data_IF_563697678313
#
_entry.id   IF_563697678313
#
_cell.length_a   1.000
_cell.length_b   1.000
_cell.length_c   1.000
_cell.angle_alpha   90.00
_cell.angle_beta   90.00
_cell.angle_gamma   90.00
#
_symmetry.space_group_name_H-M   'P 1'
#
loop_
_entity.id
_entity.type
_entity.pdbx_description
1 polymer ?
#
# COMPACT_ATOMS: atom_id res chain seq x y z
N UNK A 1 36.20 -40.06 9.02
CA UNK A 1 36.95 -39.17 8.08
C UNK A 1 35.07 -38.45 7.73
N UNK A 2 34.50 -39.99 7.00
CA UNK A 2 33.02 -38.79 6.23
C UNK A 2 32.36 -38.35 7.03
N UNK A 3 32.21 -39.03 8.40
CA UNK A 3 31.03 -38.54 9.25
C UNK A 3 31.59 -37.18 10.23
N UNK A 4 32.88 -37.16 10.11
CA UNK A 4 32.96 -35.41 10.79
C UNK A 4 32.94 -34.44 9.74
N UNK A 5 32.98 -35.11 8.07
CA UNK A 5 32.77 -33.72 7.24
C UNK A 5 31.21 -33.72 6.79
N UNK A 6 30.44 -34.58 7.59
CA UNK A 6 28.65 -34.53 7.20
C UNK A 6 28.63 -33.28 8.29
N UNK A 7 29.02 -33.66 9.64
CA UNK A 7 28.60 -32.96 11.20
C UNK A 7 29.27 -31.36 10.74
N UNK A 8 30.42 -31.61 10.21
CA UNK A 8 30.88 -29.74 9.75
C UNK A 8 30.20 -29.13 8.84
N UNK A 9 29.57 -30.13 7.99
CA UNK A 9 28.75 -29.55 6.53
C UNK A 9 27.43 -28.97 7.29
N UNK A 10 27.23 -29.73 8.53
CA UNK A 10 26.00 -29.43 8.72
C UNK A 10 25.78 -28.15 9.73
N UNK A 11 27.09 -28.31 10.52
CA UNK A 11 26.79 -26.93 11.52
C UNK A 11 27.46 -25.48 10.13
N UNK A 12 28.22 -25.14 8.89
CA UNK A 12 28.08 -24.55 8.56
C UNK A 12 26.36 -24.11 7.72
N UNK A 13 26.15 -25.28 7.49
CA UNK A 13 24.89 -24.90 7.20
C UNK A 13 23.48 -24.56 8.14
N UNK A 14 23.99 -24.76 9.23
CA UNK A 14 22.93 -23.85 10.69
C UNK A 14 23.55 -22.85 11.08
N UNK A 15 24.64 -22.70 10.82
CA UNK A 15 25.12 -21.37 11.40
C UNK A 15 25.15 -20.44 10.26
N UNK A 16 25.38 -20.57 9.07
CA UNK A 16 24.41 -20.01 7.36
C UNK A 16 23.44 -19.57 7.75
N UNK A 17 22.45 -20.61 8.19
CA UNK A 17 20.66 -20.30 8.10
C UNK A 17 20.37 -19.18 9.13
N UNK A 18 21.12 -19.53 10.42
CA UNK A 18 20.56 -18.52 11.73
C UNK A 18 20.96 -16.97 11.52
N UNK A 19 22.64 -17.00 10.74
CA UNK A 19 22.81 -15.73 9.99
C UNK A 19 22.03 -15.28 9.10
N UNK A 20 21.50 -15.97 8.31
CA UNK A 20 20.33 -15.35 6.91
C UNK A 20 19.36 -15.15 7.81
N UNK A 21 18.55 -15.84 9.10
CA UNK A 21 17.58 -15.55 9.62
C UNK A 21 17.29 -14.53 10.18
N UNK A 22 18.44 -14.10 10.73
CA UNK A 22 18.96 -12.55 11.87
C UNK A 22 18.88 -11.55 10.91
N UNK A 23 19.17 -11.60 9.42
CA UNK A 23 19.58 -10.44 8.66
C UNK A 23 18.15 -10.32 7.88
N UNK A 24 17.48 -11.44 7.85
CA UNK A 24 15.83 -11.09 7.45
C UNK A 24 15.22 -10.72 8.31
N UNK A 25 15.20 -11.17 9.69
CA UNK A 25 14.45 -10.53 10.66
C UNK A 25 14.64 -8.97 11.20
N UNK A 26 15.88 -8.71 11.19
CA UNK A 26 16.39 -7.07 11.20
C UNK A 26 15.58 -6.75 9.24
N UNK A 27 16.08 -6.32 8.09
CA UNK A 27 14.94 -6.22 7.38
C UNK A 27 13.71 -5.80 7.48
N UNK A 28 12.81 -6.77 7.89
CA UNK A 28 11.33 -6.63 8.79
C UNK A 28 11.29 -5.50 9.23
N UNK A 29 12.26 -5.44 10.31
CA UNK A 29 12.11 -4.84 11.62
C UNK A 29 12.17 -3.40 10.75
N UNK A 30 13.24 -2.83 10.22
CA UNK A 30 13.50 -1.46 9.02
C UNK A 30 12.14 -1.57 8.45
N UNK A 31 11.71 -2.33 8.10
CA UNK A 31 10.23 -2.19 6.87
C UNK A 31 8.99 -1.78 7.56
N UNK A 32 9.21 -2.42 9.02
CA UNK A 32 7.28 -2.22 9.76
C UNK A 32 7.75 -0.84 10.20
N UNK A 33 8.59 0.25 10.70
CA UNK A 33 8.35 1.28 11.18
C UNK A 33 7.44 2.69 10.08
N UNK A 34 8.51 2.45 8.97
CA UNK A 34 8.21 3.54 8.00
C UNK A 34 6.67 3.51 7.66
N UNK A 35 5.96 2.04 7.23
CA UNK A 35 4.72 1.19 6.88
C UNK A 35 3.75 1.87 8.26
N UNK A 36 3.92 1.82 8.76
CA UNK A 36 3.66 2.42 10.17
C UNK A 36 3.27 3.76 10.60
N UNK A 37 4.18 4.86 10.37
CA UNK A 37 4.31 6.27 10.01
C UNK A 37 3.26 6.21 9.11
N UNK A 38 3.24 5.88 7.93
CA UNK A 38 2.38 6.04 6.50
C UNK A 38 1.28 5.98 6.62
N UNK A 39 1.03 4.89 7.29
CA UNK A 39 -0.70 4.24 7.65
C UNK A 39 -1.45 4.87 8.36
N UNK A 40 -0.63 5.55 9.81
CA UNK A 40 -1.12 6.12 10.81
C UNK A 40 -1.62 7.63 9.89
N UNK A 41 -0.69 7.73 9.70
CA UNK A 41 -0.32 9.46 8.61
C UNK A 41 -1.56 9.75 7.59
N UNK A 42 -1.63 8.44 6.78
CA UNK A 42 -2.52 8.59 5.99
C UNK A 42 -3.94 8.54 7.11
N UNK A 43 -3.88 7.36 7.66
CA UNK A 43 -5.71 6.99 8.53
C UNK A 43 -6.10 8.59 9.12
N UNK A 44 -4.93 8.89 10.16
CA UNK A 44 -5.03 10.27 10.94
C UNK A 44 -5.84 11.45 10.10
N UNK A 45 -5.70 11.76 8.64
CA UNK A 45 -5.80 12.88 7.67
C UNK A 45 -7.60 12.21 7.47
N UNK A 46 -7.94 11.12 7.30
CA UNK A 46 -9.20 11.07 7.18
C UNK A 46 -10.27 11.37 7.64
N UNK A 47 -10.17 10.95 9.52
CA UNK A 47 -11.41 11.86 10.48
C UNK A 47 -11.35 13.37 10.41
N UNK A 48 -10.42 14.03 9.58
CA UNK A 48 -10.36 15.15 9.34
C UNK A 48 -10.80 15.68 8.02
N UNK A 49 -10.55 15.04 7.61
CA UNK A 49 -11.03 15.27 5.95
C UNK A 49 -12.69 15.53 5.66
N UNK A 50 -13.44 14.84 6.41
CA UNK A 50 -14.76 15.06 6.54
C UNK A 50 -15.04 16.29 6.64
N UNK A 51 -14.65 16.70 7.46
CA UNK A 51 -14.93 18.62 8.18
C UNK A 51 -14.52 19.10 7.39
N UNK A 52 -13.33 19.27 6.96
CA UNK A 52 -12.63 19.77 6.04
C UNK A 52 -13.52 20.06 4.82
N UNK A 53 -13.20 19.02 4.26
CA UNK A 53 -14.44 18.76 2.58
C UNK A 53 -15.69 19.32 3.20
N UNK A 54 -16.61 19.17 3.96
CA UNK A 54 -17.76 19.87 4.61
C UNK A 54 -17.39 21.15 4.31
N UNK A 55 -16.67 21.91 5.12
CA UNK A 55 -17.27 23.18 5.39
C UNK A 55 -16.45 23.97 3.97
N UNK A 56 -15.68 23.06 3.48
CA UNK A 56 -15.09 23.98 2.22
C UNK A 56 -16.55 23.72 1.05
N UNK A 57 -17.21 22.72 0.60
CA UNK A 57 -18.30 22.36 -0.47
C UNK A 57 -19.70 22.76 0.10
N UNK A 58 -20.51 22.60 1.33
CA UNK A 58 -21.50 22.75 1.95
C UNK A 58 -21.11 23.53 3.22
N UNK A 59 -20.96 24.80 2.88
CA UNK A 59 -20.91 25.85 4.00
C UNK A 59 -22.36 25.52 4.82
N UNK A 60 -22.40 25.53 6.44
CA UNK A 60 -23.05 25.88 7.31
C UNK A 60 -24.90 24.58 7.54
N UNK A 61 -24.42 23.60 6.61
CA UNK A 61 -25.28 22.37 6.31
C UNK A 61 -24.65 21.07 7.08
N UNK A 62 -25.56 20.23 7.78
CA UNK A 62 -25.11 19.40 8.99
C UNK A 62 -24.63 18.04 8.22
N UNK A 63 -25.37 18.35 6.64
CA UNK A 63 -25.11 17.45 5.96
C UNK A 63 -24.54 17.31 4.72
N UNK A 64 -23.73 17.04 4.07
CA UNK A 64 -22.71 17.49 2.81
C UNK A 64 -23.57 16.12 1.60
N UNK A 65 -24.29 16.06 1.00
CA UNK A 65 -24.73 15.09 0.08
C UNK A 65 -23.44 14.93 -1.27
N UNK A 66 -23.37 15.91 -1.72
CA UNK A 66 -22.13 15.62 -2.59
C UNK A 66 -20.99 15.09 -2.22
N UNK A 67 -20.35 15.90 -0.82
CA UNK A 67 -19.24 14.47 -0.49
C UNK A 67 -19.00 13.41 -0.07
N UNK A 68 -20.82 13.10 0.23
CA UNK A 68 -21.04 11.53 -0.23
C UNK A 68 -20.80 10.92 -1.30
N UNK A 69 -21.21 11.24 -2.23
CA UNK A 69 -21.02 10.97 -3.90
C UNK A 69 -20.06 11.37 -4.64
N UNK A 70 -19.27 12.32 -3.95
CA UNK A 70 -18.31 11.89 -4.36
C UNK A 70 -17.00 11.41 -4.06
N UNK A 71 -16.87 10.81 -2.86
CA UNK A 71 -16.18 9.68 -1.68
C UNK A 71 -17.04 8.28 -2.30
N UNK A 72 -18.08 8.33 -2.09
CA UNK A 72 -18.63 6.79 -3.06
C UNK A 72 -18.28 6.75 -4.79
N UNK A 73 -17.95 7.63 -5.73
CA UNK A 73 -17.50 7.72 -7.17
C UNK A 73 -16.27 7.66 -6.95
N UNK A 74 -15.67 8.17 -5.88
CA UNK A 74 -14.14 7.90 -5.93
C UNK A 74 -13.58 6.64 -5.43
N UNK A 75 -14.05 5.62 -4.85
CA UNK A 75 -13.97 4.55 -4.37
C UNK A 75 -14.06 3.09 -5.38
N UNK A 76 -15.42 3.45 -6.06
CA UNK A 76 -15.75 2.98 -7.30
C UNK A 76 -14.67 2.75 -8.37
N UNK A 77 -14.15 4.27 -8.72
CA UNK A 77 -13.21 4.25 -9.70
C UNK A 77 -11.58 4.01 -9.06
N UNK A 78 -10.95 3.95 -8.05
CA UNK A 78 -10.17 3.27 -7.58
C UNK A 78 -10.22 1.72 -7.57
N UNK A 79 -11.59 1.20 -7.04
CA UNK A 79 -11.82 -0.17 -7.24
C UNK A 79 -11.90 -0.95 -9.04
N UNK A 80 -11.87 0.08 -9.43
CA UNK A 80 -11.88 -0.80 -10.88
C UNK A 80 -10.73 -1.10 -11.41
N UNK A 81 -9.55 0.76 -11.22
CA UNK A 81 -8.74 0.34 -12.01
C UNK A 81 -7.28 -0.09 -10.93
N UNK A 82 -7.50 0.01 -9.28
CA UNK A 82 -6.24 -0.95 -8.95
C UNK A 82 -6.41 -2.45 -9.13
N UNK A 83 -7.57 -2.96 -9.56
CA UNK A 83 -7.60 -4.30 -10.27
C UNK A 83 -6.40 -4.82 -11.13
N UNK A 84 -6.21 -3.60 -12.16
CA UNK A 84 -5.27 -3.88 -13.00
C UNK A 84 -3.70 -3.19 -12.68
N UNK A 85 -4.01 -1.74 -12.09
CA UNK A 85 -2.72 -1.47 -11.78
C UNK A 85 -2.41 -2.08 -10.27
N UNK A 86 -2.56 -2.58 -9.91
CA UNK A 86 -2.19 -3.51 -8.65
C UNK A 86 -1.10 -4.76 -8.79
N UNK A 87 -1.38 -5.72 -10.02
CA UNK A 87 -0.48 -6.43 -10.89
C UNK A 87 0.61 -5.73 -11.26
N UNK A 88 0.41 -4.62 -12.31
CA UNK A 88 1.48 -3.84 -12.99
C UNK A 88 2.44 -3.55 -11.82
N UNK A 89 2.07 -2.88 -10.98
CA UNK A 89 3.01 -2.45 -9.67
C UNK A 89 3.88 -3.41 -9.39
N UNK A 90 3.14 -4.52 -8.89
CA UNK A 90 3.84 -5.89 -8.33
C UNK A 90 5.03 -6.23 -9.40
N UNK A 91 4.76 -6.22 -10.65
CA UNK A 91 5.56 -6.68 -11.60
C UNK A 91 6.76 -5.24 -11.47
N UNK A 92 6.52 -4.10 -11.85
CA UNK A 92 7.50 -3.26 -11.57
C UNK A 92 8.06 -3.71 -10.63
N UNK A 93 8.11 -4.03 -9.26
CA UNK A 93 8.63 -4.34 -8.08
C UNK A 93 9.42 -5.38 -8.34
N UNK A 94 9.09 -6.13 -9.04
CA UNK A 94 9.93 -7.74 -9.37
C UNK A 94 11.00 -7.44 -9.96
N UNK A 95 11.10 -6.27 -11.19
CA UNK A 95 12.12 -5.96 -12.39
C UNK A 95 12.63 -5.08 -11.73
N UNK A 96 12.70 -4.18 -11.34
CA UNK A 96 13.07 -2.55 -10.57
C UNK A 96 13.49 -2.57 -9.52
N UNK A 97 13.03 -3.89 -8.70
CA UNK A 97 13.39 -4.02 -7.08
C UNK A 97 12.60 -3.34 -5.92
N UNK A 98 11.89 -3.85 -5.04
CA UNK A 98 10.43 -3.40 -4.44
C UNK A 98 10.97 -2.30 -3.70
N UNK A 99 12.35 -2.21 -3.21
CA UNK A 99 12.53 -0.25 -2.36
C UNK A 99 12.08 0.50 -3.42
N UNK A 100 12.77 0.60 -4.65
CA UNK A 100 12.27 2.22 -5.36
C UNK A 100 10.88 2.07 -5.62
N UNK A 101 10.53 0.99 -6.17
CA UNK A 101 8.36 0.61 -6.52
C UNK A 101 8.18 1.20 -4.72
N UNK A 102 8.27 0.48 -3.43
CA UNK A 102 7.64 1.17 -2.67
C UNK A 102 7.82 2.94 -2.00
N UNK A 103 9.45 3.08 -2.46
CA UNK A 103 9.48 4.51 -2.17
C UNK A 103 8.43 5.35 -3.22
N UNK A 104 8.44 5.13 -4.43
CA UNK A 104 7.31 5.60 -5.61
C UNK A 104 5.73 5.29 -5.21
N UNK A 105 5.16 4.49 -4.64
CA UNK A 105 4.03 4.62 -4.19
C UNK A 105 3.28 5.35 -2.95
N UNK A 106 4.75 5.13 -1.94
CA UNK A 106 4.52 5.92 -0.81
C UNK A 106 4.58 7.50 -0.66
N UNK A 107 5.82 8.41 -2.05
CA UNK A 107 5.95 9.50 -2.61
C UNK A 107 4.58 10.10 -2.84
N UNK A 108 3.89 8.78 -3.61
CA UNK A 108 2.16 9.67 -4.54
C UNK A 108 1.60 10.16 -3.22
N UNK A 109 1.35 10.01 -2.05
CA UNK A 109 0.57 10.16 -1.09
C UNK A 109 0.57 11.41 -0.56
N UNK A 110 2.18 12.19 -1.07
CA UNK A 110 2.47 13.26 -0.15
C UNK A 110 1.57 14.35 -1.00
N UNK A 111 1.51 14.19 -2.06
CA UNK A 111 0.46 15.51 -3.20
C UNK A 111 -0.56 15.73 -2.68
N UNK A 112 -1.51 14.75 -2.51
CA UNK A 112 -3.02 15.07 -2.56
C UNK A 112 -2.92 16.18 -0.80
N UNK A 113 -2.32 15.73 -0.04
CA UNK A 113 -2.65 16.25 1.46
C UNK A 113 -1.66 17.79 1.79
N UNK A 114 -0.73 17.94 0.54
CA UNK A 114 0.47 19.18 0.54
C UNK A 114 -0.73 20.24 -0.69
N UNK A 115 -1.88 20.06 -1.38
CA UNK A 115 -2.66 20.18 -1.99
C UNK A 115 -3.98 20.94 -0.69
N UNK A 116 -4.20 20.03 -0.21
CA UNK A 116 -5.66 20.71 0.87
C UNK A 116 -4.59 21.49 2.18
N UNK A 117 -3.12 21.36 2.48
CA UNK A 117 -2.64 22.09 3.33
C UNK A 117 -2.39 23.74 2.62
N UNK A 118 -2.51 23.45 1.40
CA UNK A 118 -2.01 24.78 0.63
C UNK A 118 -3.23 25.95 0.75
N UNK A 119 -4.31 25.22 0.54
CA UNK A 119 -5.81 26.35 0.55
C UNK A 119 -6.81 25.14 0.58
N UNK A 120 -8.01 25.66 1.15
CA UNK A 120 -9.07 24.78 1.93
C UNK A 120 -10.55 25.20 0.86
N UNK A 121 -9.95 26.05 -0.21
CA UNK A 121 -11.48 26.26 -0.94
C UNK A 121 -11.51 25.40 -2.12
N UNK A 122 -12.82 25.43 -2.30
CA UNK A 122 -13.60 24.40 -3.42
C UNK A 122 -13.19 23.80 -3.98
N UNK A 123 -12.02 24.72 -5.06
CA UNK A 123 -11.41 24.52 -6.29
C UNK A 123 -10.17 23.63 -5.84
N UNK A 124 -9.25 24.01 -4.98
CA UNK A 124 -8.64 23.30 -4.46
C UNK A 124 -9.00 21.50 -3.95
N UNK A 125 -10.28 21.39 -2.93
CA UNK A 125 -10.74 20.24 -2.51
C UNK A 125 -11.05 19.39 -4.21
N UNK A 126 -11.42 19.84 -5.09
CA UNK A 126 -11.74 18.73 -6.40
C UNK A 126 -10.18 18.34 -6.74
N UNK A 127 -9.07 19.25 -6.92
CA UNK A 127 -8.34 19.49 -7.01
C UNK A 127 -7.04 18.21 -6.40
N UNK A 128 -7.92 17.82 -4.78
CA UNK A 128 -7.22 16.99 -3.71
C UNK A 128 -8.50 15.57 -4.30
N UNK A 129 -9.14 15.68 -4.74
CA UNK A 129 -10.24 14.58 -4.78
C UNK A 129 -9.36 13.89 -6.04
N UNK A 130 -8.66 14.59 -6.98
CA UNK A 130 -8.26 14.02 -8.75
C UNK A 130 -6.73 13.22 -8.21
N UNK A 131 -5.83 13.96 -7.11
CA UNK A 131 -4.72 13.38 -7.19
C UNK A 131 -5.06 12.39 -6.26
N UNK A 132 -5.52 12.90 -5.35
CA UNK A 132 -6.08 11.35 -4.20
C UNK A 132 -6.66 10.12 -4.91
N UNK A 133 -7.28 10.14 -5.74
CA UNK A 133 -8.14 9.15 -6.87
C UNK A 133 -6.58 8.86 -7.15
N UNK A 134 -5.62 9.60 -8.17
CA UNK A 134 -4.92 8.80 -8.56
C UNK A 134 -3.46 8.61 -7.64
N UNK A 135 -3.04 8.56 -6.58
CA UNK A 135 -3.09 7.96 -5.40
C UNK A 135 -3.17 6.69 -4.75
N UNK A 136 -4.57 7.06 -4.85
CA UNK A 136 -5.03 5.68 -4.21
C UNK A 136 -4.96 4.75 -5.22
N UNK A 137 -5.33 4.61 -6.59
CA UNK A 137 -5.34 3.61 -7.59
C UNK A 137 -3.35 3.27 -7.36
N UNK A 138 -2.44 4.06 -6.98
CA UNK A 138 -1.71 3.29 -6.98
C UNK A 138 -1.17 3.10 -6.00
N UNK A 139 -1.46 3.44 -4.61
CA UNK A 139 -1.04 3.61 -3.16
C UNK A 139 -1.66 2.89 -2.92
N UNK A 140 -3.26 2.62 -3.05
CA UNK A 140 -3.84 1.51 -1.75
C UNK A 140 -4.25 0.12 -2.10
N UNK A 141 -3.49 -0.54 -1.40
CA UNK A 141 -3.39 -2.10 -1.86
C UNK A 141 -2.14 -2.39 -2.30
N UNK A 142 -1.12 -1.75 -3.03
CA UNK A 142 0.32 -1.25 -3.59
C UNK A 142 1.07 -1.88 -2.33
N UNK A 143 1.16 -0.62 -1.60
CA UNK A 143 1.96 -0.78 -0.54
C UNK A 143 1.98 -2.21 0.50
N UNK A 144 0.52 -2.39 0.63
CA UNK A 144 0.60 -3.75 1.65
C UNK A 144 1.21 -4.92 1.21
N UNK A 145 0.51 -4.93 -0.44
CA UNK A 145 0.94 -6.55 -1.41
C UNK A 145 2.57 -6.53 -1.45
N UNK A 146 3.56 -4.91 -1.60
CA UNK A 146 4.61 -5.35 -2.07
C UNK A 146 5.65 -5.06 -0.57
N UNK A 147 4.80 -4.71 0.29
CA UNK A 147 5.30 -4.88 1.63
C UNK A 147 5.58 -6.37 2.29
N UNK A 148 4.57 -7.20 1.95
CA UNK A 148 4.51 -8.65 2.25
C UNK A 148 5.67 -9.68 1.35
N UNK A 149 5.56 -8.77 -0.14
CA UNK A 149 5.99 -9.70 -1.06
C UNK A 149 7.81 -9.26 -0.63
N UNK A 150 8.24 -8.54 -0.42
CA UNK A 150 9.23 -8.22 0.18
C UNK A 150 9.66 -9.34 1.58
N UNK A 151 8.75 -8.94 2.69
CA UNK A 151 9.17 -9.87 3.84
C UNK A 151 9.04 -11.49 2.96
N UNK A 152 8.31 -12.18 2.30
CA UNK A 152 8.44 -13.14 1.52
C UNK A 152 10.41 -13.15 0.81
N UNK A 153 10.46 -12.38 0.59
CA UNK A 153 11.89 -12.54 -0.11
C UNK A 153 13.03 -12.43 0.90
N UNK A 154 12.74 -12.05 2.09
CA UNK A 154 13.99 -11.83 2.75
C UNK A 154 13.65 -12.85 4.11
N UNK A 155 12.36 -13.75 4.23
CA UNK A 155 11.91 -13.95 5.30
C UNK A 155 12.13 -15.90 4.78
N UNK A 156 12.64 -16.83 5.48
CA UNK A 156 12.36 -17.98 5.41
C UNK A 156 11.20 -18.69 5.89
N UNK A 157 11.01 -19.74 4.42
CA UNK A 157 9.78 -20.24 4.37
C UNK A 157 8.74 -20.39 6.07
N UNK A 158 9.43 -20.97 7.07
CA UNK A 158 8.47 -21.40 8.21
C UNK A 158 8.59 -20.30 8.83
N UNK A 159 8.89 -18.90 8.49
CA UNK A 159 8.38 -17.80 9.38
C UNK A 159 7.85 -16.93 8.26
N UNK A 160 7.61 -17.16 7.68
CA UNK A 160 6.80 -16.00 6.52
C UNK A 160 5.32 -16.25 7.22
N UNK A 161 4.61 -16.88 7.85
CA UNK A 161 3.37 -16.69 8.39
C UNK A 161 3.32 -15.97 9.16
N UNK A 162 4.62 -15.76 10.19
CA UNK A 162 4.72 -15.21 11.24
C UNK A 162 4.74 -14.04 10.95
N UNK A 163 5.77 -13.67 9.68
CA UNK A 163 6.55 -12.02 9.24
C UNK A 163 5.04 -11.42 8.83
N UNK A 164 4.04 -12.06 7.70
CA UNK A 164 2.97 -11.71 7.38
C UNK A 164 1.96 -11.37 8.36
N UNK A 165 1.69 -12.23 9.56
CA UNK A 165 0.69 -11.84 10.47
C UNK A 165 1.23 -10.21 11.23
N UNK A 166 2.57 -10.73 11.53
CA UNK A 166 3.45 -8.77 11.76
C UNK A 166 2.68 -7.75 11.21
N UNK A 167 2.88 -8.15 9.57
CA UNK A 167 2.66 -7.24 8.71
C UNK A 167 1.33 -6.44 8.82
N UNK A 168 0.23 -7.17 8.94
CA UNK A 168 -1.02 -7.15 8.92
C UNK A 168 -1.89 -6.66 10.20
N UNK A 169 -1.30 -7.26 11.46
CA UNK A 169 -1.50 -6.86 12.90
C UNK A 169 -1.01 -4.99 13.06
N UNK A 170 0.48 -5.07 12.34
CA UNK A 170 0.62 -3.77 12.59
C UNK A 170 -0.10 -2.45 11.22
N UNK A 171 -0.58 -2.90 10.19
CA UNK A 171 -1.55 -2.52 9.49
C UNK A 171 -2.63 -2.05 9.99
N UNK A 172 -3.79 -2.83 10.72
CA UNK A 172 -4.85 -2.96 11.84
C UNK A 172 -4.21 -1.89 13.16
N UNK A 173 -3.41 -1.90 13.59
CA UNK A 173 -2.72 -1.19 14.66
C UNK A 173 -2.56 0.05 14.04
N UNK A 174 -2.02 0.38 13.41
CA UNK A 174 -1.77 1.90 13.20
C UNK A 174 -2.91 2.69 12.27
N UNK A 175 -4.11 2.25 11.98
CA UNK A 175 -5.41 2.32 11.59
C UNK A 175 -6.30 2.95 13.36
N UNK A 176 -6.09 1.79 14.03
CA UNK A 176 -6.59 2.22 14.69
C UNK A 176 -5.98 3.66 16.13
N UNK A 177 -5.01 3.49 15.55
CA UNK A 177 -3.80 4.35 16.32
C UNK A 177 -4.12 5.91 15.41
N UNK A 178 -3.91 6.00 14.36
CA UNK A 178 -4.43 7.35 13.45
C UNK A 178 -5.18 7.76 13.59
N UNK A 179 -6.69 7.08 14.24
CA UNK A 179 -7.58 7.59 14.42
C UNK A 179 -7.87 8.56 15.58
N UNK A 180 -6.85 7.57 16.91
CA UNK A 180 -6.95 7.92 17.98
C UNK A 180 -5.88 9.44 18.14
N UNK A 181 -5.06 9.56 17.52
CA UNK A 181 -4.37 10.96 17.41
C UNK A 181 -4.91 11.41 17.34
N UNK A 182 -5.72 11.43 15.95
CA UNK A 182 -6.84 12.72 15.37
C UNK A 182 -7.92 12.91 15.97
N UNK A 183 -8.07 12.52 17.27
CA UNK A 183 -8.98 12.78 18.58
C UNK A 183 -8.31 13.70 19.20
N UNK A 184 -7.28 13.36 19.52
CA UNK A 184 -6.30 14.31 20.57
C UNK A 184 -5.56 15.48 19.84
N UNK A 185 -5.00 15.73 18.56
CA UNK A 185 -4.56 16.34 17.94
C UNK A 185 -5.53 17.73 17.13
N UNK A 186 -5.47 18.88 17.77
CA UNK A 186 -6.21 19.66 17.15
C UNK A 186 -6.13 19.98 15.47
N UNK A 187 -7.22 20.29 14.84
CA UNK A 187 -7.67 20.14 13.90
C UNK A 187 -6.63 21.18 12.34
N UNK A 188 -5.57 22.12 13.32
CA UNK A 188 -4.61 23.51 12.86
C UNK A 188 -3.30 22.58 12.33
N UNK A 189 -2.67 21.20 13.29
CA UNK A 189 -1.57 20.44 13.63
C UNK A 189 -1.95 19.41 13.03
N UNK A 190 -2.96 18.84 12.25
CA UNK A 190 -3.32 17.68 12.07
C UNK A 190 -2.79 17.32 10.79
N UNK A 191 -2.92 18.18 9.92
CA UNK A 191 -2.26 18.34 8.43
C UNK A 191 -1.14 18.75 8.15
N UNK A 192 0.12 19.48 8.89
CA UNK A 192 1.62 19.96 8.89
C UNK A 192 1.58 18.63 9.72
N UNK A 193 1.34 17.80 10.46
CA UNK A 193 2.06 16.73 11.28
C UNK A 193 2.23 15.78 10.14
N UNK A 194 0.66 15.23 9.61
CA UNK A 194 0.42 14.26 8.43
C UNK A 194 1.24 14.18 7.75
N UNK A 195 1.88 15.36 7.03
CA UNK A 195 2.44 15.76 5.70
C UNK A 195 3.65 15.61 6.12
N UNK A 196 4.76 16.36 7.52
CA UNK A 196 6.03 15.60 7.69
C UNK A 196 6.10 14.46 8.00
N UNK A 197 5.27 13.19 8.70
CA UNK A 197 4.89 11.86 8.42
C UNK A 197 5.30 11.28 7.39
N UNK A 198 4.16 11.32 6.71
CA UNK A 198 4.31 11.12 5.00
C UNK A 198 5.46 11.72 4.58
N UNK A 199 6.10 12.65 4.77
CA UNK A 199 7.70 13.20 4.47
C UNK A 199 8.56 11.78 4.71
N UNK A 200 8.43 11.44 6.26
CA UNK A 200 9.15 11.23 7.18
C UNK A 200 9.78 9.49 6.37
N UNK A 201 8.49 9.11 6.24
CA UNK A 201 8.63 7.52 5.87
C UNK A 201 9.12 7.01 4.61
N UNK A 202 9.21 7.92 3.54
CA UNK A 202 10.05 7.68 2.27
C UNK A 202 11.65 7.61 2.40
N UNK A 203 11.68 8.96 3.37
CA UNK A 203 13.16 9.57 3.87
C UNK A 203 13.81 8.04 4.49
N UNK A 204 13.09 7.59 5.28
CA UNK A 204 13.35 6.23 6.07
C UNK A 204 13.79 5.33 5.70
N UNK A 205 12.46 4.78 4.59
CA UNK A 205 13.04 3.83 3.09
C UNK A 205 14.10 3.95 2.44
N UNK A 206 14.28 5.37 2.10
CA UNK A 206 15.86 5.72 1.39
C UNK A 206 17.24 5.04 2.19
N UNK A 207 16.99 5.76 3.08
CA UNK A 207 18.31 5.71 3.98
C UNK A 207 18.51 4.12 4.73
N UNK A 208 17.47 3.63 5.25
CA UNK A 208 17.42 2.29 6.03
C UNK A 208 16.86 0.69 5.22
N UNK A 209 16.27 1.37 4.25
CA UNK A 209 16.25 0.14 3.42
C UNK A 209 17.19 -0.48 2.75
N UNK A 210 16.93 -2.16 3.11
CA UNK A 210 18.27 -2.05 2.08
C UNK A 210 17.42 -2.88 0.65
N UNK A 211 17.77 -3.01 -0.71
CA UNK A 211 17.39 -3.33 -2.03
C UNK A 211 17.53 -4.96 -1.81
N UNK A 212 16.54 -5.82 -2.18
CA UNK A 212 16.67 -7.08 -2.23
C UNK A 212 17.22 -7.54 -3.18
N UNK A 213 16.50 -6.89 -4.57
CA UNK A 213 17.12 -6.96 -5.72
C UNK A 213 18.21 -6.20 -6.48
N UNK A 214 19.48 -7.28 -6.10
CA UNK A 214 20.24 -6.32 -7.29
C UNK A 214 20.17 -5.83 -8.26
N UNK A 215 20.18 -5.01 -8.67
CA UNK A 215 20.00 -4.34 -10.13
C UNK A 215 20.63 -4.97 -11.13
N UNK A 216 20.44 -5.35 -12.10
CA UNK A 216 21.67 -5.43 -13.57
C UNK A 216 21.69 -4.65 -13.90
N UNK A 217 22.87 -4.26 -14.65
CA UNK A 217 23.56 -2.86 -15.33
C UNK A 217 22.78 -2.38 -16.24
N UNK A 218 22.63 -1.29 -16.32
CA UNK A 218 21.61 -0.49 -16.75
C UNK A 218 21.99 -0.43 -18.91
N UNK A 219 21.36 -0.87 -19.43
CA UNK A 219 21.98 -1.04 -20.87
C UNK A 219 20.57 -0.04 -21.41
N UNK A 220 21.26 1.15 -22.33
CA UNK A 220 20.16 2.40 -22.62
C UNK A 220 19.26 1.59 -23.86
N UNK A 221 18.10 1.56 -23.77
CA UNK A 221 17.20 1.30 -24.19
C UNK A 221 15.70 1.82 -24.17
N UNK A 222 15.33 3.09 -24.18
CA UNK A 222 13.82 3.50 -23.91
C UNK A 222 12.87 3.14 -24.69
N UNK A 223 13.26 2.93 -25.84
CA UNK A 223 11.75 2.66 -26.59
C UNK A 223 11.68 0.95 -26.52
N UNK A 224 12.87 0.29 -26.63
CA UNK A 224 12.64 -0.85 -25.54
C UNK A 224 12.14 -1.64 -24.96
N UNK A 225 12.14 -0.94 -23.59
CA UNK A 225 11.82 -0.85 -22.41
C UNK A 225 9.79 -0.49 -22.07
N UNK A 226 10.18 0.00 -23.09
CA UNK A 226 7.78 0.06 -22.98
C UNK A 226 7.17 -0.62 -24.14
N UNK A 227 7.76 -0.88 -24.48
CA UNK A 227 7.35 -1.79 -25.93
C UNK A 227 7.54 -3.21 -24.90
N UNK A 228 8.47 -3.63 -24.29
CA UNK A 228 9.02 -4.73 -23.43
C UNK A 228 7.85 -4.47 -22.33
N UNK A 229 7.52 -3.89 -21.57
CA UNK A 229 6.64 -3.59 -20.63
C UNK A 229 5.07 -3.70 -21.19
N UNK A 230 5.06 -3.08 -22.35
CA UNK A 230 3.46 -3.17 -23.49
C UNK A 230 3.38 -4.75 -23.03
N UNK A 231 4.38 -5.57 -23.84
CA UNK A 231 3.63 -6.69 -24.21
C UNK A 231 3.60 -7.70 -22.86
N UNK A 232 4.13 -6.98 -21.86
CA UNK A 232 4.47 -7.98 -20.44
C UNK A 232 2.86 -7.59 -19.90
N UNK A 233 2.57 -6.56 -19.82
CA UNK A 233 1.36 -5.68 -19.40
C UNK A 233 0.31 -6.49 -20.33
N UNK A 234 -0.02 -6.63 -21.36
CA UNK A 234 -0.85 -7.44 -22.27
C UNK A 234 -0.95 -8.64 -21.74
N UNK A 235 0.13 -9.76 -21.73
CA UNK A 235 0.58 -11.18 -21.32
C UNK A 235 -0.08 -11.22 -19.90
N UNK A 236 -0.11 -10.37 -19.22
CA UNK A 236 -0.57 -10.56 -17.58
C UNK A 236 -2.20 -10.25 -17.72
N UNK A 237 -2.31 -9.24 -18.45
CA UNK A 237 -3.63 -8.88 -18.69
C UNK A 237 -4.53 -10.10 -19.20
N UNK A 238 -3.47 -10.96 -20.13
CA UNK A 238 -4.26 -12.25 -20.71
C UNK A 238 -4.74 -12.95 -19.79
N UNK A 239 -3.59 -13.91 -18.65
CA UNK A 239 -3.40 -14.35 -17.50
C UNK A 239 -4.17 -14.18 -16.31
N UNK A 240 -4.58 -12.64 -16.35
CA UNK A 240 -5.87 -12.26 -15.26
C UNK A 240 -7.20 -12.73 -16.05
N UNK A 241 -6.92 -12.35 -17.20
CA UNK A 241 -8.50 -12.54 -17.93
C UNK A 241 -8.73 -14.76 -18.09
N UNK A 242 -7.70 -15.05 -17.56
CA UNK A 242 -8.00 -16.53 -17.32
C UNK A 242 -8.44 -16.78 -15.90
N UNK A 243 -7.43 -16.50 -15.29
CA UNK A 243 -7.75 -16.69 -13.95
C UNK A 243 -9.54 -15.87 -13.41
N UNK A 244 -9.55 -14.87 -13.99
CA UNK A 244 -10.54 -14.09 -13.70
C UNK A 244 -12.25 -15.45 -14.77
N UNK A 245 -12.13 -16.12 -15.53
CA UNK A 245 -12.53 -17.03 -16.37
C UNK A 245 -12.77 -18.34 -15.20
N UNK A 246 -11.52 -18.78 -15.16
CA UNK A 246 -11.53 -20.13 -13.94
C UNK A 246 -12.08 -20.01 -12.44
N UNK A 247 -12.03 -18.40 -12.01
CA UNK A 247 -12.91 -18.23 -10.93
C UNK A 247 -14.22 -17.78 -11.19
N UNK A 248 -14.77 -17.38 -12.57
CA UNK A 248 -16.04 -17.64 -12.72
C UNK A 248 -16.54 -18.58 -13.19
N UNK A 249 -16.10 -19.44 -13.77
CA UNK A 249 -16.30 -20.71 -14.40
C UNK A 249 -16.46 -21.75 -13.06
N UNK A 250 -15.56 -21.68 -11.87
CA UNK A 250 -15.60 -22.62 -10.89
C UNK A 250 -17.20 -22.14 -10.50
N UNK A 251 -18.06 -23.10 -10.06
CA UNK A 251 -19.39 -22.81 -9.32
C UNK A 251 -19.13 -22.00 -7.52
N UNK A 252 -17.48 -22.70 -6.94
CA UNK A 252 -17.23 -23.08 -5.60
C UNK A 252 -16.67 -21.40 -5.42
N UNK A 253 -15.70 -21.36 -6.50
CA UNK A 253 -15.07 -20.18 -6.46
C UNK A 253 -15.79 -18.91 -6.89
N UNK A 254 -16.34 -18.88 -7.59
CA UNK A 254 -17.78 -17.88 -7.98
C UNK A 254 -18.31 -17.35 -6.99
N UNK A 255 -18.99 -18.30 -6.39
CA UNK A 255 -19.79 -18.13 -4.54
C UNK A 255 -18.80 -17.56 -3.64
N UNK A 256 -17.44 -17.93 -3.31
CA UNK A 256 -16.68 -17.42 -2.56
C UNK A 256 -16.47 -16.33 -3.03
N UNK A 257 -16.37 -15.64 -4.52
CA UNK A 257 -15.62 -14.13 -4.85
C UNK A 257 -16.89 -13.47 -4.72
N UNK A 258 -18.12 -13.73 -4.88
CA UNK A 258 -19.58 -12.65 -4.64
C UNK A 258 -19.51 -12.85 -3.26
N UNK A 259 -19.82 -13.40 -2.12
CA UNK A 259 -19.54 -13.18 -1.39
C UNK A 259 -18.64 -12.68 -0.29
N UNK A 260 -16.90 -12.55 -0.66
CA UNK A 260 -15.85 -11.10 -0.63
C UNK A 260 -16.24 -10.36 -0.96
N UNK A 261 -16.79 -10.02 -2.12
CA UNK A 261 -17.15 -8.95 -2.79
C UNK A 261 -18.14 -8.05 -2.21
N UNK A 262 -19.24 -8.64 -1.91
CA UNK A 262 -20.24 -8.35 -1.31
C UNK A 262 -20.14 -7.77 0.23
N UNK A 263 -19.34 -8.40 1.08
CA UNK A 263 -18.75 -8.70 2.51
C UNK A 263 -17.85 -7.34 2.31
N UNK A 264 -16.66 -7.17 1.43
CA UNK A 264 -15.90 -6.05 1.58
C UNK A 264 -16.18 -4.89 1.01
N UNK A 265 -17.72 -5.00 0.07
CA UNK A 265 -18.29 -3.49 -0.41
C UNK A 265 -19.24 -3.13 0.74
N UNK A 266 -20.40 -4.38 1.75
CA UNK A 266 -20.83 -3.51 3.04
C UNK A 266 -19.98 -3.25 3.84
N UNK A 267 -18.67 -3.80 4.33
CA UNK A 267 -17.82 -3.41 5.25
C UNK A 267 -17.44 -1.86 4.85
N UNK A 268 -16.75 -1.64 3.37
CA UNK A 268 -16.60 -0.28 2.80
C UNK A 268 -17.87 0.71 3.50
N UNK A 269 -19.28 0.35 2.93
CA UNK A 269 -20.20 1.17 3.26
C UNK A 269 -20.09 1.60 4.51
N UNK A 270 -20.23 0.79 5.70
CA UNK A 270 -20.11 0.66 7.04
C UNK A 270 -19.66 1.71 7.23
N UNK A 271 -18.25 1.34 6.91
CA UNK A 271 -16.93 1.99 7.93
C UNK A 271 -17.17 3.81 7.43
N UNK A 272 -17.46 4.17 6.10
CA UNK A 272 -17.59 5.59 5.69
C UNK A 272 -18.79 5.85 6.34
N UNK A 273 -19.74 5.39 6.62
CA UNK A 273 -20.97 5.88 7.15
C UNK A 273 -20.52 6.19 8.48
N UNK A 274 -20.24 5.36 9.45
CA UNK A 274 -20.27 5.30 10.53
C UNK A 274 -18.97 6.34 11.14
N UNK A 275 -18.02 6.62 9.86
CA UNK A 275 -16.89 7.96 10.26
C UNK A 275 -17.63 9.16 9.80
N UNK A 276 -18.94 9.85 9.69
CA UNK A 276 -19.54 10.40 9.80
C UNK A 276 -19.51 11.52 8.06
N UNK A 277 -19.36 10.50 7.24
CA UNK A 277 -19.93 10.72 5.56
C UNK A 277 -21.48 10.65 5.99
#
# INVERSE_FOLDING_TARGET
MLSNKVLAKREDISSSSSSSDMEGMKLLLHLLPPLCVHWIAEEMTVTVLVDVITNALCPGDSTCTEAIYLNGLQQTVVGIFKMVVLPLLGQLADEHGRKPVLLLIISTSIFPFAVLAWNQSKGFVYAYYVLRTISYILSQGSIFCISVAYAADVIEENKRAAAFSWITGLYSASHVLGNLLALFLPEKYIFPVSIALLILSPIYIQIFLVETVKLAPKRDQDSACLAKTIKIIQKRYKSMKDAARLVMSSPTLRGISLVSFFYELGMSGITYVLMGI
#
